data_IF_851436999432
#
_entry.id   IF_851436999432
#
_cell.length_a   1.000
_cell.length_b   1.000
_cell.length_c   1.000
_cell.angle_alpha   90.00
_cell.angle_beta   90.00
_cell.angle_gamma   90.00
#
_symmetry.space_group_name_H-M   'P 1'
#
loop_
_entity.id
_entity.type
_entity.pdbx_description
1 polymer ?
#
# COMPACT_ATOMS: atom_id res chain seq x y z
N UNK A 1 31.31 11.55 -36.62
CA UNK A 1 30.19 10.31 -37.33
C UNK A 1 30.77 9.20 -36.38
N UNK A 2 30.29 9.11 -35.31
CA UNK A 2 29.47 8.17 -34.64
C UNK A 2 28.21 8.18 -33.89
N UNK A 3 27.55 7.10 -34.18
CA UNK A 3 26.29 7.25 -33.99
C UNK A 3 25.95 6.44 -32.43
N UNK A 4 25.80 7.14 -31.50
CA UNK A 4 25.17 6.81 -30.33
C UNK A 4 23.72 6.01 -30.19
N UNK A 5 23.52 4.84 -30.48
CA UNK A 5 22.19 4.15 -30.18
C UNK A 5 21.88 4.61 -28.90
N UNK A 6 20.05 4.46 -29.35
CA UNK A 6 18.80 4.53 -28.60
C UNK A 6 18.61 3.76 -27.76
N UNK A 7 19.08 2.58 -27.30
CA UNK A 7 19.15 1.52 -26.50
C UNK A 7 19.50 1.60 -25.04
N UNK A 8 19.68 2.63 -24.20
CA UNK A 8 20.76 2.53 -23.30
C UNK A 8 19.72 3.51 -22.17
N UNK A 9 18.55 4.08 -22.57
CA UNK A 9 17.93 5.20 -21.84
C UNK A 9 16.63 4.25 -20.68
N UNK A 10 15.77 2.89 -21.36
CA UNK A 10 15.36 2.56 -20.83
C UNK A 10 15.74 1.56 -19.59
N UNK A 11 16.79 1.00 -19.82
CA UNK A 11 17.18 0.34 -18.45
C UNK A 11 17.54 0.83 -17.47
N UNK A 12 18.04 2.57 -17.32
CA UNK A 12 17.80 3.42 -16.33
C UNK A 12 17.07 3.77 -15.43
N UNK A 13 15.91 3.56 -15.79
CA UNK A 13 14.05 3.41 -15.42
C UNK A 13 13.64 2.33 -14.42
N UNK A 14 14.74 1.02 -14.57
CA UNK A 14 14.54 -0.33 -14.20
C UNK A 14 15.16 -0.46 -12.72
N UNK A 15 16.25 0.54 -12.84
CA UNK A 15 17.08 0.15 -11.69
C UNK A 15 17.14 1.19 -10.68
N UNK A 16 16.58 2.02 -10.65
CA UNK A 16 16.07 2.82 -9.55
C UNK A 16 14.50 2.44 -8.94
N UNK A 17 13.77 1.66 -9.72
CA UNK A 17 12.31 1.11 -9.29
C UNK A 17 12.97 0.24 -7.97
N UNK A 18 13.73 -0.81 -8.24
CA UNK A 18 14.07 -2.05 -7.19
C UNK A 18 14.80 -1.27 -6.16
N UNK A 19 15.35 -0.07 -6.21
CA UNK A 19 16.23 0.75 -4.70
C UNK A 19 14.31 1.13 -3.62
N UNK A 20 13.21 1.58 -4.45
CA UNK A 20 12.15 2.27 -3.14
C UNK A 20 11.52 0.63 -3.22
N UNK A 21 12.20 -0.69 -3.48
CA UNK A 21 11.02 -1.58 -3.17
C UNK A 21 11.66 -2.26 -2.25
N UNK A 22 12.45 -2.10 -2.18
CA UNK A 22 12.93 -2.88 -0.29
C UNK A 22 13.45 -4.38 -0.89
N UNK A 23 14.26 -4.36 -2.02
CA UNK A 23 15.11 -5.78 -2.27
C UNK A 23 15.21 -6.47 -1.08
N UNK A 24 14.96 -7.72 -0.66
CA UNK A 24 15.45 -8.62 0.44
C UNK A 24 16.95 -9.22 -0.33
N UNK A 25 17.72 -8.46 0.73
CA UNK A 25 19.30 -8.82 0.23
C UNK A 25 19.76 -10.11 0.15
N UNK A 26 20.37 -10.71 -0.43
CA UNK A 26 20.70 -12.32 -0.26
C UNK A 26 21.85 -11.78 0.03
N UNK A 27 22.11 -12.29 1.52
CA UNK A 27 23.44 -12.35 2.37
C UNK A 27 23.74 -13.92 2.01
N UNK A 28 24.63 -14.18 1.01
CA UNK A 28 24.72 -15.44 0.77
C UNK A 28 26.37 -15.20 0.87
N UNK A 29 26.32 -16.28 2.02
CA UNK A 29 28.09 -16.52 2.78
C UNK A 29 28.55 -17.41 1.16
N UNK A 30 29.79 -17.00 1.13
CA UNK A 30 30.39 -18.50 0.51
C UNK A 30 31.11 -19.05 1.52
N UNK A 31 30.22 -20.31 1.73
CA UNK A 31 31.56 -21.72 2.42
C UNK A 31 31.30 -23.13 1.12
N UNK A 32 31.68 -22.96 0.03
CA UNK A 32 32.40 -24.86 0.01
C UNK A 32 31.23 -26.10 0.29
N UNK A 33 30.58 -26.45 -0.65
CA UNK A 33 30.21 -28.05 -0.69
C UNK A 33 30.21 -28.29 -2.10
N UNK A 34 30.88 -29.52 -2.46
CA UNK A 34 31.59 -30.19 -3.48
C UNK A 34 30.03 -30.20 -4.55
N UNK A 35 30.01 -30.00 -6.09
CA UNK A 35 29.24 -30.50 -7.00
C UNK A 35 29.58 -32.25 -6.88
N UNK A 36 27.99 -32.69 -6.38
CA UNK A 36 27.59 -34.14 -6.98
C UNK A 36 26.87 -33.85 -8.28
N UNK A 37 27.50 -34.69 -8.80
CA UNK A 37 27.15 -35.08 -10.82
C UNK A 37 26.00 -36.19 -10.41
N UNK A 38 24.35 -35.33 -10.80
CA UNK A 38 23.41 -35.80 -10.58
C UNK A 38 23.29 -37.05 -12.04
N UNK A 39 23.62 -38.27 -11.79
CA UNK A 39 23.44 -39.35 -13.17
C UNK A 39 21.84 -39.68 -13.31
N UNK A 40 20.83 -38.67 -13.93
CA UNK A 40 19.85 -39.25 -14.71
C UNK A 40 19.74 -40.88 -15.17
N UNK A 41 19.39 -41.70 -13.98
CA UNK A 41 19.20 -42.74 -14.26
C UNK A 41 17.74 -42.83 -14.45
N UNK A 42 17.47 -43.47 -15.83
CA UNK A 42 16.10 -43.64 -16.67
C UNK A 42 16.10 -44.90 -15.50
N UNK A 43 14.73 -45.06 -15.30
CA UNK A 43 13.76 -46.18 -14.99
C UNK A 43 12.90 -46.50 -15.53
N UNK A 44 13.43 -47.77 -16.58
CA UNK A 44 12.44 -48.45 -17.38
C UNK A 44 11.76 -49.31 -16.43
N UNK A 45 10.62 -48.97 -16.15
CA UNK A 45 9.59 -50.01 -15.85
C UNK A 45 9.03 -50.77 -16.67
N UNK A 46 10.18 -51.87 -16.34
CA UNK A 46 9.31 -53.44 -16.91
C UNK A 46 8.32 -54.05 -16.47
N UNK A 47 7.08 -53.55 -17.58
CA UNK A 47 5.19 -54.40 -17.55
C UNK A 47 5.56 -56.01 -17.57
N UNK A 48 5.98 -56.65 -16.45
CA UNK A 48 5.89 -57.74 -16.77
C UNK A 48 4.23 -57.98 -16.31
N UNK A 49 4.00 -58.93 -17.22
CA UNK A 49 2.36 -59.40 -17.00
C UNK A 49 2.03 -60.85 -15.68
N UNK A 50 2.65 -60.14 -15.02
CA UNK A 50 2.08 -61.01 -13.49
C UNK A 50 0.33 -61.28 -13.68
N UNK A 51 -0.07 -62.69 -13.92
CA UNK A 51 -1.35 -63.08 -13.50
C UNK A 51 -1.47 -63.01 -12.03
N UNK A 52 -2.46 -61.85 -11.90
CA UNK A 52 -3.01 -61.37 -10.05
C UNK A 52 -3.97 -62.43 -10.04
N UNK A 53 -3.35 -63.41 -8.84
CA UNK A 53 -4.64 -63.85 -7.93
C UNK A 53 -5.80 -63.24 -7.89
N UNK A 54 -6.74 -63.47 -8.50
CA UNK A 54 -7.69 -63.05 -8.00
C UNK A 54 -8.88 -62.86 -6.53
N UNK A 55 -8.13 -63.45 -5.68
CA UNK A 55 -8.21 -63.90 -4.43
C UNK A 55 -7.91 -62.65 -3.45
N UNK A 56 -6.55 -61.84 -4.08
CA UNK A 56 -6.25 -60.49 -3.51
C UNK A 56 -6.77 -58.89 -3.98
N UNK A 57 -7.17 -59.21 -5.16
CA UNK A 57 -7.94 -58.03 -5.85
C UNK A 57 -9.19 -57.85 -5.26
N UNK A 58 -10.12 -58.67 -5.05
CA UNK A 58 -11.57 -58.59 -4.58
C UNK A 58 -11.34 -56.94 -3.10
N UNK A 59 -10.82 -58.25 -2.12
CA UNK A 59 -10.72 -57.35 -0.90
C UNK A 59 -10.04 -56.23 -1.09
N UNK A 60 -9.13 -56.15 -1.61
CA UNK A 60 -8.73 -54.30 -2.37
C UNK A 60 -9.67 -53.22 -2.33
N UNK A 61 -10.85 -53.85 -3.67
CA UNK A 61 -11.43 -52.78 -3.98
C UNK A 61 -12.58 -52.92 -3.12
N UNK A 62 -13.05 -53.60 -2.35
CA UNK A 62 -14.02 -53.31 -1.37
C UNK A 62 -13.48 -52.73 0.10
N UNK A 63 -12.34 -52.53 0.42
CA UNK A 63 -12.04 -51.50 1.21
C UNK A 63 -11.37 -50.21 0.63
N UNK A 64 -11.17 -50.06 -0.45
CA UNK A 64 -10.93 -48.72 -1.57
C UNK A 64 -12.43 -48.02 -1.76
N UNK A 65 -13.52 -49.23 -2.26
CA UNK A 65 -15.07 -48.26 -2.35
C UNK A 65 -15.49 -48.19 -0.60
N UNK A 66 -15.48 -48.72 0.29
CA UNK A 66 -15.66 -48.44 1.53
C UNK A 66 -14.90 -47.33 1.64
N UNK A 67 -13.74 -47.00 1.56
CA UNK A 67 -13.12 -45.77 2.25
C UNK A 67 -13.77 -44.41 1.14
N UNK A 68 -14.04 -44.43 0.13
CA UNK A 68 -14.49 -43.77 -0.62
C UNK A 68 -16.42 -43.35 -0.04
N UNK A 69 -16.55 -44.08 0.24
CA UNK A 69 -17.83 -44.45 1.03
C UNK A 69 -18.33 -43.33 1.79
N UNK A 70 -17.01 -43.52 2.90
CA UNK A 70 -17.25 -43.02 4.18
C UNK A 70 -16.55 -41.55 3.79
N UNK A 71 -15.86 -41.27 2.87
CA UNK A 71 -15.30 -40.07 2.70
C UNK A 71 -16.37 -39.18 2.33
N UNK A 72 -17.45 -39.66 1.01
CA UNK A 72 -18.34 -38.81 0.44
C UNK A 72 -19.66 -38.57 1.48
N UNK A 73 -19.88 -40.05 2.48
CA UNK A 73 -20.33 -39.40 3.17
C UNK A 73 -20.33 -38.71 4.50
N UNK A 74 -18.93 -38.90 4.91
CA UNK A 74 -18.47 -37.88 5.78
C UNK A 74 -18.68 -36.03 5.12
N UNK A 75 -18.35 -36.13 4.27
CA UNK A 75 -18.53 -34.70 3.12
C UNK A 75 -20.25 -34.18 2.80
N UNK A 76 -20.89 -35.05 2.89
CA UNK A 76 -22.30 -35.25 2.68
C UNK A 76 -22.69 -34.56 4.17
N UNK A 77 -22.82 -35.19 5.24
CA UNK A 77 -22.75 -35.16 6.30
C UNK A 77 -22.27 -33.92 7.20
N UNK A 78 -20.80 -33.43 6.99
CA UNK A 78 -20.38 -32.24 7.97
C UNK A 78 -19.97 -31.28 7.08
N UNK A 79 -20.97 -30.89 5.80
CA UNK A 79 -21.39 -29.58 5.35
C UNK A 79 -22.66 -28.94 5.99
N UNK A 80 -23.61 -30.34 6.69
CA UNK A 80 -24.79 -29.25 7.47
C UNK A 80 -24.56 -28.56 8.70
N UNK A 81 -23.94 -29.28 9.58
CA UNK A 81 -23.48 -29.59 10.80
C UNK A 81 -22.28 -28.44 11.02
N UNK A 82 -21.25 -27.98 10.21
CA UNK A 82 -20.75 -26.77 10.27
C UNK A 82 -21.63 -25.35 10.31
N UNK A 83 -22.97 -25.67 9.56
CA UNK A 83 -23.45 -24.20 9.02
C UNK A 83 -24.38 -24.12 10.12
N UNK A 84 -24.77 -25.11 11.07
CA UNK A 84 -25.76 -24.85 12.47
C UNK A 84 -25.11 -24.88 13.57
N UNK A 85 -23.99 -24.28 14.07
CA UNK A 85 -23.55 -24.45 15.01
C UNK A 85 -23.58 -22.67 15.49
N UNK A 86 -23.92 -21.57 14.72
CA UNK A 86 -24.26 -20.32 14.79
C UNK A 86 -25.81 -20.12 15.31
N UNK A 87 -26.06 -19.93 16.60
CA UNK A 87 -27.64 -19.48 16.32
C UNK A 87 -27.98 -18.44 15.56
N UNK A 88 -28.53 -18.81 14.59
CA UNK A 88 -29.05 -18.09 13.45
C UNK A 88 -29.94 -16.80 14.23
N UNK A 89 -29.00 -16.02 14.55
CA UNK A 89 -29.68 -14.40 14.27
C UNK A 89 -30.20 -14.30 13.05
N UNK A 90 -31.45 -14.44 12.80
CA UNK A 90 -32.72 -14.18 11.64
C UNK A 90 -32.15 -12.69 11.16
N UNK A 91 -31.07 -12.31 10.70
CA UNK A 91 -31.08 -10.90 10.31
C UNK A 91 -31.91 -10.53 9.22
N UNK A 92 -32.92 -10.13 9.54
CA UNK A 92 -34.26 -9.49 8.48
C UNK A 92 -33.47 -9.36 6.93
N UNK A 93 -33.90 -9.94 6.07
CA UNK A 93 -33.48 -9.77 4.61
C UNK A 93 -32.82 -8.34 4.27
N UNK A 94 -34.25 -7.26 5.45
CA UNK A 94 -34.15 -6.01 5.07
C UNK A 94 -33.51 -5.12 5.81
N UNK A 95 -32.77 -5.76 7.05
CA UNK A 95 -31.45 -5.27 7.92
C UNK A 95 -30.61 -5.36 7.16
N UNK A 96 -30.18 -6.46 6.32
CA UNK A 96 -29.34 -7.06 5.89
C UNK A 96 -28.62 -5.70 4.73
N UNK A 97 -29.87 -5.33 4.25
CA UNK A 97 -29.62 -4.57 2.96
C UNK A 97 -29.37 -3.03 3.77
N UNK A 98 -30.03 -2.65 4.59
CA UNK A 98 -29.66 -1.51 5.84
C UNK A 98 -28.04 -1.39 5.54
N UNK A 99 -27.72 -2.76 6.13
CA UNK A 99 -26.57 -2.02 6.46
C UNK A 99 -25.69 -2.30 5.76
N UNK A 100 -25.72 -3.04 4.26
CA UNK A 100 -24.96 -2.81 3.13
C UNK A 100 -25.16 -1.66 2.74
N UNK A 101 -26.18 -0.83 2.78
CA UNK A 101 -26.06 0.56 2.04
C UNK A 101 -25.38 1.50 3.34
N UNK A 102 -24.69 1.29 4.39
CA UNK A 102 -23.92 1.92 5.05
C UNK A 102 -22.66 1.31 5.19
N UNK A 103 -22.18 0.89 4.91
CA UNK A 103 -20.63 -0.02 4.54
C UNK A 103 -20.09 1.01 3.97
N UNK A 104 -18.80 0.96 4.13
CA UNK A 104 -17.70 2.59 3.65
C UNK A 104 -16.57 1.48 3.31
N UNK A 105 -15.50 1.84 2.35
CA UNK A 105 -13.91 1.30 2.13
C UNK A 105 -13.33 2.88 2.46
N UNK A 106 -12.04 2.60 3.12
CA UNK A 106 -11.48 3.78 3.12
C UNK A 106 -10.20 3.38 2.47
N UNK A 107 -9.52 3.84 1.48
CA UNK A 107 -8.62 3.76 0.66
C UNK A 107 -7.40 4.73 1.26
N UNK A 108 -6.20 4.28 1.98
CA UNK A 108 -5.23 5.53 2.34
C UNK A 108 -4.31 5.44 1.63
N UNK A 109 -4.37 6.48 0.45
CA UNK A 109 -3.53 6.76 -1.00
C UNK A 109 -2.57 7.79 -0.90
N UNK A 110 -1.38 7.60 0.55
CA UNK A 110 -0.82 8.80 0.80
C UNK A 110 0.70 8.43 -0.19
N UNK A 111 1.32 9.39 -0.80
CA UNK A 111 2.39 9.78 -1.59
C UNK A 111 3.65 9.12 -0.26
N UNK A 112 4.84 8.39 -0.85
CA UNK A 112 5.24 7.58 0.24
C UNK A 112 6.02 8.74 1.22
N UNK A 113 6.43 8.13 2.67
CA UNK A 113 6.76 8.71 3.86
C UNK A 113 6.17 9.88 4.11
N UNK A 114 4.63 10.15 3.92
CA UNK A 114 3.87 10.91 4.52
C UNK A 114 3.04 10.30 5.90
N UNK A 115 3.77 9.94 6.75
CA UNK A 115 3.11 9.36 8.04
C UNK A 115 2.52 7.81 7.45
N UNK A 116 2.36 7.56 6.00
CA UNK A 116 1.79 6.43 5.73
C UNK A 116 1.83 4.47 6.43
N UNK A 117 3.13 5.18 7.07
CA UNK A 117 4.04 3.70 7.75
C UNK A 117 2.83 3.79 8.89
N UNK A 118 2.98 5.02 9.83
CA UNK A 118 2.59 4.82 11.06
C UNK A 118 0.91 4.57 11.07
N UNK A 119 0.37 5.40 9.79
CA UNK A 119 -1.36 4.70 9.97
C UNK A 119 -1.16 3.58 9.60
N UNK A 120 -0.72 2.60 8.64
CA UNK A 120 -0.68 1.30 8.59
C UNK A 120 -0.68 0.71 9.86
N UNK A 121 0.19 0.73 10.63
CA UNK A 121 0.21 0.06 11.99
C UNK A 121 -0.61 0.36 13.02
N UNK A 122 -1.19 1.53 12.65
CA UNK A 122 -2.26 1.87 13.63
C UNK A 122 -3.31 1.31 13.54
N UNK A 123 -4.31 1.43 12.11
CA UNK A 123 -5.13 0.88 11.24
C UNK A 123 -4.98 -0.48 11.69
N UNK A 124 -3.79 -1.31 11.21
CA UNK A 124 -3.81 -2.86 11.69
C UNK A 124 -3.90 -3.13 12.94
N UNK A 125 -3.05 -2.65 13.71
CA UNK A 125 -3.85 -2.80 15.10
C UNK A 125 -4.38 -2.76 16.13
N UNK A 126 -5.82 -1.63 15.52
CA UNK A 126 -7.05 -1.36 15.95
C UNK A 126 -8.25 -1.73 15.20
N UNK A 127 -7.83 -2.66 13.92
CA UNK A 127 -8.78 -3.52 13.24
C UNK A 127 -8.49 -4.61 13.66
N UNK A 128 -7.17 -5.06 14.52
CA UNK A 128 -7.14 -6.39 14.81
C UNK A 128 -7.89 -7.00 15.69
N UNK A 129 -8.79 -7.81 15.14
CA UNK A 129 -9.06 -9.00 16.16
C UNK A 129 -7.77 -9.66 16.56
N UNK A 130 -7.09 -9.55 17.49
CA UNK A 130 -6.07 -10.39 17.88
C UNK A 130 -6.12 -11.89 17.20
N UNK A 131 -4.92 -11.95 15.48
CA UNK A 131 -5.07 -13.04 15.12
C UNK A 131 -3.83 -13.68 15.52
N UNK A 132 -4.01 -14.05 17.00
CA UNK A 132 -2.60 -15.14 17.95
C UNK A 132 -2.60 -15.87 16.69
N UNK A 133 -1.57 -15.57 16.03
CA UNK A 133 -0.62 -17.05 14.99
C UNK A 133 -0.24 -17.90 16.29
N UNK A 134 -0.27 -17.92 17.17
CA UNK A 134 -0.30 -19.16 18.37
C UNK A 134 -0.51 -20.17 18.50
N UNK A 135 -2.22 -19.89 18.19
CA UNK A 135 -3.45 -20.69 18.16
C UNK A 135 -4.58 -20.63 17.25
N UNK A 136 -4.96 -21.31 15.88
CA UNK A 136 -5.84 -21.20 14.96
C UNK A 136 -7.27 -21.56 15.64
N UNK A 137 -6.92 -22.58 16.67
CA UNK A 137 -7.80 -23.38 17.31
C UNK A 137 -9.57 -23.05 17.90
N UNK A 138 -9.17 -21.61 18.63
CA UNK A 138 -9.92 -21.15 19.44
C UNK A 138 -10.37 -20.06 19.21
N UNK A 139 -12.33 -20.41 18.82
CA UNK A 139 -13.02 -19.03 18.64
C UNK A 139 -13.25 -17.61 19.53
N UNK A 140 -13.85 -16.82 18.91
CA UNK A 140 -13.70 -15.49 18.46
C UNK A 140 -12.68 -14.67 19.63
N UNK A 141 -11.54 -14.27 19.21
CA UNK A 141 -11.12 -13.11 19.93
C UNK A 141 -11.84 -11.69 20.30
N UNK A 142 -11.64 -11.14 21.11
CA UNK A 142 -12.45 -9.79 21.45
C UNK A 142 -13.11 -9.37 20.38
N UNK A 143 -14.44 -8.65 20.07
CA UNK A 143 -14.76 -8.23 19.17
C UNK A 143 -14.14 -6.72 18.58
N UNK A 144 -13.85 -6.29 17.04
CA UNK A 144 -12.87 -5.94 16.76
C UNK A 144 -13.33 -4.18 17.76
N UNK A 145 -12.49 -3.29 18.07
CA UNK A 145 -12.54 -1.99 18.76
C UNK A 145 -12.92 -1.25 17.60
N UNK A 146 -13.11 -1.28 16.16
CA UNK A 146 -13.50 -0.94 15.54
C UNK A 146 -14.80 -1.67 14.36
N UNK A 147 -15.52 -0.87 13.91
CA UNK A 147 -16.24 -1.44 12.42
C UNK A 147 -15.27 -1.32 11.41
N UNK A 148 -14.28 -1.60 11.46
CA UNK A 148 -13.36 -1.20 10.02
C UNK A 148 -12.66 -2.26 10.24
N UNK A 149 -12.06 -3.76 8.99
CA UNK A 149 -10.93 -4.13 9.67
C UNK A 149 -10.26 -4.07 7.97
N UNK A 150 -8.69 -4.04 8.65
CA UNK A 150 -7.44 -4.60 7.94
C UNK A 150 -7.54 -6.11 6.54
N UNK A 151 -8.03 -5.97 6.19
CA UNK A 151 -8.39 -7.48 5.17
C UNK A 151 -7.15 -8.01 4.90
N UNK A 152 -5.82 -8.28 5.60
CA UNK A 152 -4.98 -9.13 4.68
C UNK A 152 -5.33 -10.39 4.43
N UNK A 153 -5.09 -11.05 3.38
CA UNK A 153 -4.86 -12.05 3.27
C UNK A 153 -4.37 -13.01 4.17
N UNK A 154 -4.07 -14.54 4.61
CA UNK A 154 -3.32 -14.87 5.55
C UNK A 154 -2.38 -15.20 4.47
N UNK A 155 -2.40 -16.14 3.28
CA UNK A 155 -1.09 -16.51 2.71
C UNK A 155 -0.50 -15.56 2.45
N UNK A 156 -0.72 -14.46 2.45
CA UNK A 156 0.12 -13.10 2.60
C UNK A 156 0.80 -12.69 3.59
N UNK A 157 -0.08 -12.98 4.75
CA UNK A 157 0.73 -12.54 5.94
C UNK A 157 1.87 -13.44 6.68
N UNK A 158 1.48 -14.38 6.42
CA UNK A 158 2.38 -15.57 6.61
C UNK A 158 3.64 -15.90 6.04
N UNK A 159 3.29 -15.65 4.86
CA UNK A 159 4.52 -15.50 3.57
C UNK A 159 5.74 -14.42 3.58
N UNK A 160 4.99 -13.66 3.70
CA UNK A 160 5.64 -11.93 4.29
C UNK A 160 6.41 -12.23 5.80
N UNK A 161 5.86 -12.67 6.68
CA UNK A 161 6.52 -13.26 8.42
C UNK A 161 7.99 -14.07 8.18
N UNK A 162 7.79 -15.16 6.69
CA UNK A 162 9.13 -16.05 6.28
C UNK A 162 10.27 -15.35 5.78
N UNK A 163 10.32 -14.23 5.19
CA UNK A 163 11.43 -13.76 4.35
C UNK A 163 11.64 -12.38 4.61
N UNK A 164 11.45 -12.03 5.29
CA UNK A 164 11.46 -10.30 5.50
C UNK A 164 11.76 -10.12 7.00
N UNK A 165 12.44 -10.27 7.87
CA UNK A 165 12.04 -10.19 9.39
C UNK A 165 11.70 -8.76 10.00
N UNK A 166 11.93 -7.86 9.03
CA UNK A 166 11.33 -5.87 9.06
C UNK A 166 10.72 -5.79 8.63
N UNK A 167 9.21 -6.74 7.97
CA UNK A 167 8.49 -6.92 7.12
C UNK A 167 6.85 -7.07 7.90
N UNK A 168 6.42 -5.75 8.34
CA UNK A 168 5.43 -5.36 9.40
C UNK A 168 4.39 -5.86 8.49
N UNK A 169 3.16 -6.66 9.21
CA UNK A 169 1.59 -7.31 8.32
C UNK A 169 1.21 -6.06 8.08
N UNK A 170 1.14 -4.48 8.72
CA UNK A 170 0.54 -3.70 8.48
C UNK A 170 1.04 -2.89 7.24
N UNK A 171 2.26 -3.71 6.35
CA UNK A 171 2.62 -3.15 4.63
C UNK A 171 2.11 -4.07 4.00
N UNK A 172 1.53 -5.67 4.41
CA UNK A 172 0.80 -6.28 3.32
C UNK A 172 0.22 -6.15 2.06
N UNK A 173 -0.52 -4.58 1.87
CA UNK A 173 -0.77 -4.56 0.88
C UNK A 173 -0.23 -3.95 -0.05
N UNK A 174 1.59 -3.92 0.07
CA UNK A 174 2.48 -3.27 -1.53
C UNK A 174 2.58 -4.78 -2.69
N UNK A 175 2.37 -5.79 -1.80
CA UNK A 175 1.85 -6.93 -3.44
C UNK A 175 0.90 -6.81 -4.03
N UNK A 176 0.13 -6.35 -3.40
CA UNK A 176 -1.59 -5.86 -4.58
C UNK A 176 -1.29 -4.78 -5.31
N UNK A 177 -0.26 -3.96 -5.45
CA UNK A 177 -0.46 -2.37 -5.92
C UNK A 177 0.44 -3.45 -7.11
N UNK A 178 1.35 -3.94 -6.89
CA UNK A 178 2.67 -4.69 -7.14
C UNK A 178 2.38 -5.62 -7.82
N UNK A 179 1.22 -6.19 -7.92
CA UNK A 179 0.72 -7.19 -8.83
C UNK A 179 0.00 -6.87 -9.81
N UNK A 180 -0.79 -5.95 -9.61
CA UNK A 180 -1.39 -4.72 -10.22
C UNK A 180 -0.57 -4.26 -11.62
N UNK A 181 0.33 -3.69 -10.97
CA UNK A 181 1.56 -3.65 -11.93
C UNK A 181 2.72 -4.14 -12.67
N UNK A 182 2.11 -5.66 -12.53
CA UNK A 182 2.60 -6.87 -13.18
C UNK A 182 4.32 -6.71 -12.65
N UNK A 183 4.84 -6.20 -11.59
CA UNK A 183 5.86 -6.35 -10.82
C UNK A 183 6.11 -7.45 -10.00
N UNK A 184 7.15 -8.29 -10.11
CA UNK A 184 7.06 -9.42 -9.63
C UNK A 184 8.42 -9.41 -8.71
N UNK A 185 9.27 -8.72 -8.71
CA UNK A 185 10.46 -8.26 -7.30
C UNK A 185 10.36 -9.24 -6.09
N UNK A 186 9.26 -9.17 -5.54
CA UNK A 186 9.01 -9.79 -4.37
C UNK A 186 9.17 -11.50 -4.81
N UNK A 187 9.61 -11.99 -3.78
CA UNK A 187 9.90 -13.79 -3.15
C UNK A 187 8.14 -14.21 -3.46
N UNK A 188 7.48 -13.67 -2.76
CA UNK A 188 6.01 -13.61 -2.88
C UNK A 188 5.27 -14.39 -4.23
N UNK A 189 6.56 -13.51 -5.35
CA UNK A 189 5.81 -13.83 -6.22
C UNK A 189 6.46 -15.03 -7.29
N UNK A 190 7.86 -15.53 -6.59
CA UNK A 190 7.86 -17.29 -6.82
C UNK A 190 6.93 -18.28 -6.43
N UNK A 191 5.84 -18.02 -5.52
CA UNK A 191 4.86 -18.88 -4.96
C UNK A 191 3.69 -18.60 -6.03
N UNK A 192 3.33 -17.22 -5.77
CA UNK A 192 1.93 -16.75 -6.44
C UNK A 192 1.99 -15.80 -7.53
N UNK A 193 1.59 -16.27 -8.48
CA UNK A 193 1.58 -15.17 -10.25
C UNK A 193 0.20 -13.79 -9.38
N UNK A 194 0.51 -12.22 -9.88
CA UNK A 194 0.68 -11.45 -9.61
C UNK A 194 -1.21 -11.49 -9.66
N UNK A 195 -1.65 -12.15 -10.88
CA UNK A 195 -3.55 -12.79 -10.61
C UNK A 195 -4.13 -13.22 -9.41
N UNK A 196 -3.38 -14.52 -8.84
CA UNK A 196 -3.64 -15.16 -7.65
C UNK A 196 -3.38 -14.44 -6.36
N UNK A 197 -2.68 -13.60 -6.68
CA UNK A 197 -2.49 -12.42 -5.22
C UNK A 197 -3.48 -11.43 -5.02
N UNK A 198 -4.10 -10.82 -6.38
CA UNK A 198 -4.96 -10.03 -6.94
C UNK A 198 -6.40 -10.95 -5.95
N UNK A 199 -6.57 -12.10 -6.88
CA UNK A 199 -7.84 -12.79 -6.15
C UNK A 199 -7.83 -13.47 -4.80
N UNK A 200 -6.62 -13.20 -4.01
CA UNK A 200 -6.87 -13.65 -2.54
C UNK A 200 -7.13 -12.16 -1.73
N UNK A 201 -6.63 -11.30 -2.27
CA UNK A 201 -7.04 -9.66 -1.74
C UNK A 201 -8.57 -9.49 -2.05
N UNK A 202 -8.97 -10.17 -3.03
CA UNK A 202 -10.40 -10.00 -3.41
C UNK A 202 -11.40 -10.41 -2.15
N UNK A 203 -11.40 -12.23 -2.50
CA UNK A 203 -11.87 -13.05 -1.35
C UNK A 203 -11.73 -12.83 -0.02
N UNK A 204 -10.44 -11.96 0.85
CA UNK A 204 -10.55 -12.12 1.62
C UNK A 204 -11.30 -10.20 1.62
N UNK A 205 -11.29 -9.47 0.77
CA UNK A 205 -12.24 -8.19 0.87
C UNK A 205 -13.48 -8.56 0.87
N UNK A 206 -14.02 -9.46 0.24
CA UNK A 206 -15.42 -9.47 -0.54
C UNK A 206 -15.82 -10.57 1.38
N UNK A 207 -14.96 -11.59 1.86
CA UNK A 207 -15.96 -12.28 2.74
C UNK A 207 -16.21 -11.06 4.06
N UNK A 208 -15.28 -10.28 4.31
CA UNK A 208 -15.41 -9.12 5.56
C UNK A 208 -15.94 -8.38 4.82
N UNK A 209 -16.81 -7.58 3.41
CA UNK A 209 -17.65 -6.54 3.47
C UNK A 209 -19.07 -7.84 3.75
N UNK A 210 -18.87 -8.88 3.05
CA UNK A 210 -20.44 -9.63 3.07
C UNK A 210 -20.95 -10.31 4.68
N UNK A 211 -20.09 -9.98 5.66
CA UNK A 211 -20.03 -10.26 7.05
C UNK A 211 -20.30 -8.70 7.93
N UNK A 212 -20.69 -7.69 6.41
CA UNK A 212 -21.07 -6.31 7.16
C UNK A 212 -20.03 -5.15 7.87
N UNK A 213 -18.65 -5.71 7.23
CA UNK A 213 -17.60 -4.94 8.52
C UNK A 213 -17.24 -3.54 7.27
N UNK A 214 -17.15 -2.37 7.67
CA UNK A 214 -16.60 -1.04 6.82
C UNK A 214 -14.86 -1.82 6.74
N UNK A 215 -14.57 -1.26 5.61
CA UNK A 215 -13.16 -1.90 5.12
C UNK A 215 -11.78 -0.71 4.86
N UNK A 216 -10.89 -1.06 5.65
CA UNK A 216 -9.93 0.22 5.51
C UNK A 216 -8.65 -0.62 4.90
N UNK A 217 -8.15 -0.13 3.78
CA UNK A 217 -6.50 -0.97 3.19
C UNK A 217 -5.79 0.71 2.48
N UNK A 218 -4.19 0.21 2.87
CA UNK A 218 -3.80 1.03 1.89
C UNK A 218 -2.44 0.61 2.22
N UNK A 219 -1.53 1.34 0.93
CA UNK A 219 -0.06 1.72 1.16
C UNK A 219 0.56 2.69 0.23
N UNK A 220 1.81 2.83 1.01
CA UNK A 220 2.52 4.02 0.02
C UNK A 220 3.14 3.62 -1.65
N UNK A 221 2.79 2.37 -2.15
CA UNK A 221 2.59 1.88 -3.38
C UNK A 221 2.10 2.76 -4.34
N UNK A 222 0.73 3.37 -3.40
CA UNK A 222 0.11 4.37 -4.20
C UNK A 222 0.03 5.27 -4.97
N UNK A 223 1.47 5.64 -4.45
CA UNK A 223 1.84 6.63 -5.32
C UNK A 223 1.78 6.27 -6.72
N UNK A 224 1.83 5.67 -7.02
CA UNK A 224 2.09 4.80 -8.55
C UNK A 224 0.79 5.38 -9.17
N UNK A 225 -0.16 5.52 -8.30
CA UNK A 225 -1.19 6.70 -9.19
C UNK A 225 -0.77 7.94 -9.79
N UNK A 226 0.15 8.76 -9.12
CA UNK A 226 -0.01 9.91 -9.48
C UNK A 226 1.24 10.07 -10.62
N UNK A 227 1.62 8.57 -11.32
CA UNK A 227 3.08 8.44 -12.50
C UNK A 227 2.56 8.69 -13.95
N UNK A 228 1.60 8.53 -13.77
CA UNK A 228 0.86 8.99 -15.66
C UNK A 228 -1.23 8.56 -15.49
N UNK A 229 -1.54 9.18 -16.29
CA UNK A 229 -3.50 8.96 -16.38
C UNK A 229 -3.49 8.00 -16.58
N UNK A 230 -2.60 6.91 -17.69
CA UNK A 230 -2.95 5.57 -17.95
C UNK A 230 -2.68 4.90 -16.52
N UNK A 231 -1.77 4.56 -15.80
CA UNK A 231 -0.87 4.04 -15.04
C UNK A 231 -2.27 4.17 -13.58
N UNK A 232 -2.54 5.18 -13.55
CA UNK A 232 -3.64 5.91 -12.51
C UNK A 232 -5.36 5.49 -12.64
N UNK A 233 -5.50 4.94 -14.08
CA UNK A 233 -6.93 4.43 -14.89
C UNK A 233 -6.38 3.08 -14.40
N UNK A 234 -5.81 2.61 -15.02
CA UNK A 234 -5.47 1.15 -14.26
C UNK A 234 -5.38 0.52 -13.42
N UNK A 235 -4.48 1.50 -11.92
CA UNK A 235 -4.69 0.57 -10.97
C UNK A 235 -6.16 0.67 -10.14
N UNK A 236 -6.58 1.93 -10.88
CA UNK A 236 -8.17 2.60 -10.22
C UNK A 236 -8.98 1.20 -11.06
N UNK A 237 -8.81 0.92 -12.36
CA UNK A 237 -9.42 -0.21 -13.01
C UNK A 237 -9.41 -1.33 -12.37
N UNK A 238 -8.50 -1.75 -11.89
CA UNK A 238 -8.25 -3.12 -11.06
C UNK A 238 -8.72 -3.06 -10.23
N UNK A 239 -8.78 -2.10 -8.85
CA UNK A 239 -9.12 -1.76 -7.70
C UNK A 239 -10.84 -2.18 -7.84
N UNK A 240 -11.00 -1.43 -9.04
CA UNK A 240 -12.64 -1.64 -8.86
C UNK A 240 -13.40 -3.05 -9.56
N UNK A 241 -12.23 -3.16 -10.57
CA UNK A 241 -13.55 -4.35 -11.00
C UNK A 241 -12.59 -5.96 -10.71
N UNK A 242 -11.62 -6.28 -9.63
CA UNK A 242 -10.73 -7.44 -9.45
C UNK A 242 -10.51 -7.40 -7.89
N UNK A 243 -10.45 -6.13 -7.20
CA UNK A 243 -10.49 -6.51 -5.44
C UNK A 243 -11.45 -5.86 -5.05
N UNK A 244 -12.25 -5.08 -5.24
CA UNK A 244 -13.61 -4.06 -4.33
C UNK A 244 -14.59 -5.04 -4.60
N UNK A 245 -15.34 -5.57 -3.73
CA UNK A 245 -17.29 -6.03 -3.60
C UNK A 245 -17.55 -5.32 -5.04
N UNK A 246 -18.16 -6.63 -5.55
CA UNK A 246 -19.03 -5.75 -6.88
C UNK A 246 -20.35 -5.11 -6.58
N UNK A 247 -20.60 -4.96 -5.53
CA UNK A 247 -21.96 -4.43 -5.78
C UNK A 247 -21.46 -3.17 -4.72
N UNK A 248 -20.44 -2.83 -4.59
CA UNK A 248 -19.92 -1.61 -3.90
C UNK A 248 -20.45 -0.40 -4.94
N UNK A 249 -20.81 0.73 -4.31
CA UNK A 249 -21.22 2.21 -4.67
C UNK A 249 -20.14 3.04 -4.31
N UNK A 250 -20.04 4.19 -5.53
CA UNK A 250 -18.90 4.87 -5.83
C UNK A 250 -18.96 5.58 -4.57
N UNK A 251 -20.16 6.18 -4.28
CA UNK A 251 -20.00 7.48 -2.88
C UNK A 251 -20.18 6.62 -1.57
N UNK A 252 -19.92 5.15 -1.20
CA UNK A 252 -19.42 4.10 -0.26
C UNK A 252 -17.61 3.99 -0.48
N UNK A 253 -16.99 4.73 -1.16
CA UNK A 253 -15.67 4.56 -1.74
C UNK A 253 -15.30 6.03 -0.83
N UNK A 254 -13.98 5.86 -0.23
CA UNK A 254 -12.90 7.07 0.39
C UNK A 254 -11.86 7.27 0.08
N UNK A 255 -11.22 7.96 -0.44
CA UNK A 255 -9.54 7.91 -0.44
C UNK A 255 -8.93 8.94 0.08
N UNK A 256 -8.38 8.74 0.57
CA UNK A 256 -7.31 9.23 1.85
C UNK A 256 -6.29 9.81 0.90
N UNK A 257 -5.78 11.13 0.32
CA UNK A 257 -4.27 11.38 -0.31
C UNK A 257 -3.60 12.70 0.91
N UNK A 258 -2.62 12.19 1.55
CA UNK A 258 -1.76 12.65 2.14
C UNK A 258 -1.08 13.85 1.14
N UNK A 259 -1.03 15.38 2.22
CA UNK A 259 -0.36 16.12 1.23
C UNK A 259 0.67 16.32 2.57
N UNK A 260 2.26 16.51 2.11
CA UNK A 260 3.13 17.11 3.42
C UNK A 260 3.82 18.01 2.80
N UNK A 261 4.02 19.57 3.70
CA UNK A 261 4.69 20.75 3.93
C UNK A 261 5.52 20.48 5.11
N UNK A 262 6.55 21.19 5.06
CA UNK A 262 7.95 21.71 3.88
C UNK A 262 7.83 20.54 2.91
N UNK A 263 8.23 20.82 1.53
CA UNK A 263 8.55 19.58 0.34
C UNK A 263 9.74 18.96 0.74
N UNK A 264 10.70 20.00 1.32
CA UNK A 264 12.05 19.85 1.09
C UNK A 264 12.36 18.38 2.44
N UNK A 265 11.64 18.54 3.68
CA UNK A 265 11.55 17.54 3.97
C UNK A 265 10.61 16.28 4.27
N UNK A 266 10.05 16.42 3.34
CA UNK A 266 9.15 15.01 2.51
C UNK A 266 10.49 14.33 1.59
N UNK A 267 11.03 15.27 0.78
CA UNK A 267 12.22 14.72 -0.26
C UNK A 267 13.57 14.24 0.87
N UNK A 268 13.72 14.96 1.82
CA UNK A 268 14.63 14.29 2.64
C UNK A 268 14.32 12.76 3.20
N UNK A 269 13.18 13.07 3.92
CA UNK A 269 12.83 11.94 4.00
C UNK A 269 12.37 10.43 3.50
N UNK A 270 12.54 10.99 2.19
CA UNK A 270 12.66 10.14 1.30
C UNK A 270 13.91 9.39 0.78
N UNK A 271 14.92 10.52 1.24
CA UNK A 271 16.51 10.14 0.94
C UNK A 271 16.72 9.41 1.94
N UNK A 272 16.88 9.46 2.80
CA UNK A 272 17.40 8.56 4.22
C UNK A 272 17.08 7.49 3.86
N UNK A 273 15.64 7.01 3.62
CA UNK A 273 15.35 5.86 3.46
C UNK A 273 15.85 5.25 2.39
N UNK A 274 16.34 5.60 1.52
CA UNK A 274 16.95 5.14 0.40
C UNK A 274 18.67 4.81 0.89
N UNK A 275 19.25 5.65 1.40
CA UNK A 275 20.25 5.47 1.73
C UNK A 275 20.64 4.46 2.97
N UNK A 276 18.94 4.37 3.75
CA UNK A 276 19.52 2.81 4.79
C UNK A 276 19.79 1.74 3.91
N UNK A 277 19.79 1.97 3.02
CA UNK A 277 20.05 0.63 2.12
C UNK A 277 21.40 0.37 1.00
N UNK A 278 21.84 2.10 0.92
CA UNK A 278 23.10 2.22 0.03
C UNK A 278 24.16 2.40 1.24
N UNK A 279 25.43 2.38 0.70
CA UNK A 279 26.64 2.64 0.87
C UNK A 279 26.93 4.04 0.07
N UNK A 280 27.33 5.08 0.55
CA UNK A 280 27.76 6.51 -0.27
C UNK A 280 26.50 7.23 -1.22
N UNK A 281 25.58 7.02 -0.10
CA UNK A 281 24.18 7.80 -0.87
C UNK A 281 24.33 9.41 -0.68
N UNK A 282 24.62 9.96 -1.93
CA UNK A 282 24.59 11.33 -1.21
C UNK A 282 23.15 12.03 -1.86
N UNK A 283 22.80 13.14 -1.48
CA UNK A 283 21.67 13.50 -1.54
C UNK A 283 21.17 14.12 -2.65
N UNK A 284 22.50 14.63 -3.61
CA UNK A 284 22.28 15.54 -4.91
C UNK A 284 22.14 14.13 -5.50
N UNK A 285 22.85 12.61 -6.05
CA UNK A 285 22.70 11.95 -6.64
C UNK A 285 21.02 11.22 -6.75
N UNK A 286 20.51 11.35 -5.46
CA UNK A 286 19.27 11.02 -4.79
C UNK A 286 18.64 12.15 -5.60
N UNK A 287 18.51 13.20 -5.47
CA UNK A 287 17.74 14.15 -6.30
C UNK A 287 17.82 13.93 -7.81
N UNK A 288 19.10 13.85 -8.36
CA UNK A 288 18.79 13.99 -9.68
C UNK A 288 17.96 13.00 -10.49
N UNK A 289 18.33 11.44 -9.51
CA UNK A 289 17.68 10.45 -10.11
C UNK A 289 16.11 10.53 -9.87
N UNK A 290 15.83 11.00 -9.28
CA UNK A 290 14.27 11.65 -8.82
C UNK A 290 13.22 12.13 -10.04
N UNK A 291 14.45 12.99 -10.87
CA UNK A 291 14.14 14.34 -12.03
C UNK A 291 12.79 13.50 -12.90
N UNK A 292 12.92 12.50 -13.59
CA UNK A 292 11.64 12.26 -14.19
C UNK A 292 10.57 12.26 -13.80
N UNK A 293 10.33 11.79 -12.53
CA UNK A 293 8.81 11.80 -11.91
C UNK A 293 8.79 12.32 -10.91
N UNK A 294 9.46 12.38 -9.78
CA UNK A 294 8.89 12.84 -8.63
C UNK A 294 7.43 12.11 -8.21
N UNK A 295 7.54 11.27 -8.09
CA UNK A 295 5.42 10.65 -8.23
C UNK A 295 5.35 10.33 -6.59
N UNK A 296 6.69 9.75 -6.04
CA UNK A 296 6.07 9.48 -4.82
C UNK A 296 5.69 10.89 -3.55
N UNK A 297 6.35 11.87 -4.88
CA UNK A 297 5.70 13.00 -3.74
C UNK A 297 4.79 14.20 -3.89
N UNK A 298 3.87 13.02 -5.35
CA UNK A 298 3.08 14.45 -6.39
C UNK A 298 1.28 14.16 -5.63
N UNK A 299 1.33 14.02 -4.21
CA UNK A 299 0.07 14.12 -3.91
C UNK A 299 -1.35 14.88 -4.71
N UNK A 300 -0.77 15.96 -4.97
CA UNK A 300 -1.78 16.80 -5.63
C UNK A 300 -2.41 16.48 -7.03
N UNK A 301 -1.73 16.19 -7.65
CA UNK A 301 -1.61 14.91 -8.97
C UNK A 301 -2.14 14.00 -9.10
N UNK A 302 -1.67 13.38 -7.80
CA UNK A 302 -2.73 11.83 -7.56
C UNK A 302 -4.32 12.10 -7.14
N UNK A 303 -4.50 13.18 -6.68
CA UNK A 303 -6.18 13.60 -5.97
C UNK A 303 -6.69 14.28 -6.87
N UNK A 304 -5.94 14.76 -7.71
CA UNK A 304 -6.47 15.34 -9.86
C UNK A 304 -6.57 14.36 -10.37
N UNK A 305 -6.11 12.84 -10.54
CA UNK A 305 -6.02 12.13 -10.98
C UNK A 305 -7.35 11.29 -10.56
N UNK A 306 -7.43 10.78 -9.48
CA UNK A 306 -8.34 10.18 -8.68
C UNK A 306 -9.88 10.89 -9.02
N UNK A 307 -9.90 12.36 -8.89
CA UNK A 307 -10.74 12.93 -8.85
C UNK A 307 -11.63 13.16 -10.88
N UNK A 308 -10.55 12.45 -11.61
CA UNK A 308 -10.81 12.51 -12.80
C UNK A 308 -11.22 11.14 -13.18
N UNK A 309 -10.75 10.27 -12.57
CA UNK A 309 -10.74 8.22 -13.42
C UNK A 309 -11.86 7.80 -12.36
N UNK A 310 -12.70 8.91 -11.24
CA UNK A 310 -13.35 8.27 -10.63
C UNK A 310 -14.66 9.21 -10.68
N UNK A 311 -15.38 8.12 -9.56
CA UNK A 311 -16.51 8.69 -8.77
C UNK A 311 -16.59 8.52 -7.32
N UNK A 312 -15.52 8.57 -6.69
CA UNK A 312 -15.28 8.24 -5.69
C UNK A 312 -15.07 9.69 -4.73
N UNK A 313 -15.19 9.56 -3.57
CA UNK A 313 -14.89 10.63 -2.55
C UNK A 313 -13.86 10.85 -2.07
N UNK A 314 -12.72 12.00 -2.44
CA UNK A 314 -11.59 11.66 -2.17
C UNK A 314 -10.90 13.32 -1.32
N UNK A 315 -10.64 13.09 -0.17
CA UNK A 315 -10.37 13.72 1.47
C UNK A 315 -8.58 13.90 0.95
N UNK A 316 -8.19 15.01 0.97
CA UNK A 316 -6.95 15.46 0.59
C UNK A 316 -6.56 16.01 2.21
N UNK A 317 -5.92 15.87 3.16
CA UNK A 317 -5.33 15.82 4.39
C UNK A 317 -3.68 16.69 4.12
N UNK A 318 -3.90 17.91 4.52
CA UNK A 318 -2.56 18.58 5.14
C UNK A 318 -2.53 18.38 6.00
N UNK A 319 -0.87 17.51 6.32
CA UNK A 319 -0.23 17.10 7.60
C UNK A 319 0.02 18.09 8.52
N UNK A 320 0.70 19.50 7.81
CA UNK A 320 1.10 20.41 8.50
C UNK A 320 -0.04 20.99 9.23
N UNK A 321 -1.02 21.10 8.78
CA UNK A 321 -2.38 21.48 9.37
C UNK A 321 -2.97 20.44 10.68
N UNK A 322 -2.59 19.50 10.24
CA UNK A 322 -3.23 18.13 11.27
C UNK A 322 -1.71 18.65 12.56
N UNK A 323 -1.06 19.03 12.00
CA UNK A 323 -0.06 18.97 13.49
C UNK A 323 -0.12 20.32 13.93
N UNK A 324 -0.66 21.28 13.24
CA UNK A 324 -0.46 22.92 13.92
C UNK A 324 -1.69 22.89 15.07
N UNK A 325 -2.89 21.92 14.42
CA UNK A 325 -3.83 21.97 15.51
C UNK A 325 -3.05 20.30 16.33
N UNK A 326 -2.79 19.90 16.59
CA UNK A 326 -2.30 18.68 17.56
C UNK A 326 -3.23 17.14 17.36
N UNK A 327 -3.50 17.46 15.92
CA UNK A 327 -4.06 15.84 15.66
C UNK A 327 -3.02 14.89 15.16
N UNK A 328 -3.12 13.86 15.80
CA UNK A 328 -2.22 12.71 15.71
C UNK A 328 -3.11 12.42 14.07
N UNK A 329 -2.13 11.98 12.99
CA UNK A 329 -2.68 11.98 11.79
C UNK A 329 -3.53 10.47 11.56
N UNK A 330 -3.39 9.73 11.92
CA UNK A 330 -4.07 8.54 12.00
C UNK A 330 -5.13 8.15 13.14
N UNK A 331 -4.74 8.61 13.74
CA UNK A 331 -6.38 9.56 15.05
C UNK A 331 -7.61 10.49 14.07
N UNK A 332 -6.96 11.43 13.47
CA UNK A 332 -7.54 12.08 12.43
C UNK A 332 -8.27 11.25 11.53
N UNK A 333 -7.95 10.79 10.93
CA UNK A 333 -8.26 9.76 9.66
C UNK A 333 -9.21 8.80 10.58
N UNK A 334 -9.23 8.36 11.69
CA UNK A 334 -10.56 7.48 12.13
C UNK A 334 -11.40 8.36 12.30
N UNK A 335 -11.04 9.85 13.24
CA UNK A 335 -12.29 9.57 13.85
C UNK A 335 -13.64 10.85 12.84
N UNK A 336 -12.12 11.76 12.05
CA UNK A 336 -13.15 12.33 11.21
C UNK A 336 -13.66 11.74 9.47
N UNK A 337 -12.17 11.25 9.29
CA UNK A 337 -12.84 10.81 8.12
C UNK A 337 -13.60 9.33 8.13
N UNK A 338 -12.91 8.47 8.79
CA UNK A 338 -13.85 7.16 9.13
C UNK A 338 -14.98 7.14 9.70
N UNK A 339 -15.31 8.38 10.37
CA UNK A 339 -16.38 8.31 11.42
C UNK A 339 -16.27 7.86 12.94
N UNK A 340 -15.39 7.20 13.45
CA UNK A 340 -15.08 6.55 14.50
C UNK A 340 -15.65 7.60 15.52
N UNK A 341 -15.51 6.89 16.77
CA UNK A 341 -16.30 7.77 18.02
C UNK A 341 -14.61 8.27 18.81
N UNK A 342 -14.57 9.46 18.69
CA UNK A 342 -13.11 9.80 19.87
C UNK A 342 -13.98 11.39 20.54
N UNK A 343 -12.89 11.03 21.44
CA UNK A 343 -12.75 12.13 22.87
C UNK A 343 -11.99 13.02 23.06
N UNK A 344 -11.93 14.43 22.72
CA UNK A 344 -10.65 15.37 22.77
C UNK A 344 -9.69 14.45 21.91
N UNK A 345 -9.89 14.68 20.37
CA UNK A 345 -8.71 14.24 19.70
C UNK A 345 -8.42 13.17 19.89
N UNK A 346 -8.46 12.23 20.94
CA UNK A 346 -8.56 10.42 21.41
C UNK A 346 -9.09 10.08 20.88
N UNK A 347 -8.79 8.79 20.05
CA UNK A 347 -9.52 7.67 19.80
C UNK A 347 -10.44 7.11 21.50
N UNK A 348 -11.63 7.01 21.19
CA UNK A 348 -12.55 6.71 22.60
C UNK A 348 -11.93 5.51 23.74
N UNK A 349 -11.36 5.88 24.86
CA UNK A 349 -10.40 5.56 26.22
C UNK A 349 -10.12 3.84 26.23
N UNK A 350 -11.05 3.31 25.40
CA UNK A 350 -10.52 1.70 25.57
C UNK A 350 -9.62 1.88 24.53
N UNK A 351 -9.36 2.58 23.57
CA UNK A 351 -8.13 2.45 22.50
C UNK A 351 -7.04 3.34 22.98
N UNK A 352 -7.57 4.69 23.61
CA UNK A 352 -6.39 4.92 24.45
C UNK A 352 -5.57 4.38 25.41
N UNK A 353 -6.22 3.02 25.90
CA UNK A 353 -5.45 2.37 26.97
C UNK A 353 -4.42 1.20 25.91
N UNK A 354 -4.39 1.28 24.78
CA UNK A 354 -4.04 0.64 23.68
C UNK A 354 -2.66 1.39 23.55
N UNK A 355 -2.26 2.55 24.00
CA UNK A 355 -1.76 3.53 24.01
C UNK A 355 0.05 2.86 23.20
N UNK A 356 -0.11 2.29 22.08
CA UNK A 356 1.45 2.46 21.56
C UNK A 356 1.37 3.84 20.92
N UNK A 357 2.98 4.62 21.29
CA UNK A 357 3.44 5.59 21.53
C UNK A 357 3.25 5.57 19.62
N UNK A 358 2.62 7.24 18.68
CA UNK A 358 2.82 6.56 17.37
C UNK A 358 4.11 6.13 17.25
N UNK A 359 4.61 4.99 16.50
CA UNK A 359 5.87 5.22 15.86
C UNK A 359 6.56 6.27 14.92
N UNK A 360 6.76 7.47 15.83
CA UNK A 360 7.17 8.51 14.69
C UNK A 360 8.66 8.37 14.49
N UNK A 361 9.54 7.03 14.64
CA UNK A 361 10.36 6.65 14.15
C UNK A 361 10.62 6.69 12.76
N UNK A 362 9.36 6.77 11.91
CA UNK A 362 9.31 6.61 10.25
C UNK A 362 9.09 8.22 10.02
N UNK A 363 9.26 9.28 10.90
CA UNK A 363 9.39 10.73 10.46
C UNK A 363 10.83 11.16 11.26
N UNK A 364 12.02 10.51 10.80
CA UNK A 364 13.26 10.60 12.02
C UNK A 364 13.36 12.20 12.32
N UNK A 365 13.43 13.15 13.48
CA UNK A 365 13.21 13.93 13.87
C UNK A 365 14.37 14.76 12.38
N UNK A 366 13.96 15.28 12.65
CA UNK A 366 15.02 16.84 11.92
C UNK A 366 16.26 16.33 11.63
N UNK A 367 16.76 15.41 10.74
CA UNK A 367 17.97 15.36 10.22
C UNK A 367 17.93 16.15 9.29
N UNK A 368 18.40 17.56 9.35
CA UNK A 368 18.33 18.18 8.36
C UNK A 368 20.12 17.88 7.54
N UNK A 369 20.46 18.27 6.41
CA UNK A 369 20.86 17.92 5.46
C UNK A 369 22.32 18.27 6.22
N UNK A 370 23.56 17.72 6.40
CA UNK A 370 24.34 17.97 7.36
C UNK A 370 25.37 19.08 6.37
N UNK A 371 25.91 20.06 6.63
CA UNK A 371 26.55 20.95 6.12
C UNK A 371 25.80 22.02 4.25
N UNK A 372 24.32 21.75 4.20
CA UNK A 372 23.49 22.43 3.91
C UNK A 372 23.37 23.61 4.17
N UNK A 373 23.61 24.87 4.20
CA UNK A 373 22.90 25.80 4.41
C UNK A 373 21.53 26.08 4.52
N UNK A 374 20.54 26.73 5.50
CA UNK A 374 19.04 26.47 5.61
C UNK A 374 18.86 27.23 3.81
N UNK A 375 18.92 28.44 3.99
CA UNK A 375 18.90 29.50 2.37
C UNK A 375 18.80 28.14 1.32
N UNK A 376 19.62 27.48 1.72
CA UNK A 376 19.52 26.46 -0.17
C UNK A 376 18.34 25.59 -0.05
N UNK A 377 18.07 24.58 1.69
CA UNK A 377 17.28 24.44 1.70
C UNK A 377 15.53 25.01 0.86
N UNK A 378 15.91 25.88 1.80
CA UNK A 378 14.27 27.48 1.44
C UNK A 378 14.52 27.19 0.14
N UNK A 379 15.48 27.60 -0.65
CA UNK A 379 15.67 27.85 -1.90
C UNK A 379 14.81 26.31 -2.87
N UNK A 380 15.38 25.16 -2.17
CA UNK A 380 14.90 23.79 -2.96
C UNK A 380 13.62 23.55 -2.36
N UNK A 381 13.26 24.30 -1.23
CA UNK A 381 11.39 24.08 -0.96
C UNK A 381 10.76 24.56 -1.85
N UNK A 382 10.96 25.91 -2.60
CA UNK A 382 10.28 26.59 -2.78
C UNK A 382 10.02 26.34 -4.74
N UNK A 383 11.38 25.84 -4.86
CA UNK A 383 11.30 25.24 -6.61
C UNK A 383 10.47 24.34 -6.18
N UNK A 384 10.75 23.34 -5.12
CA UNK A 384 9.53 21.81 -5.15
C UNK A 384 8.15 21.87 -4.88
N UNK A 385 7.87 23.05 -4.43
CA UNK A 385 6.58 23.88 -4.31
C UNK A 385 5.59 24.37 -5.34
N UNK A 386 6.97 25.12 -6.25
CA UNK A 386 6.38 25.64 -7.58
C UNK A 386 5.74 25.00 -8.21
N UNK A 387 6.51 23.26 -8.39
CA UNK A 387 5.93 22.20 -9.23
C UNK A 387 4.27 22.05 -8.41
N UNK A 388 3.71 22.35 -7.67
CA UNK A 388 2.54 21.85 -6.99
C UNK A 388 1.71 22.64 -7.60
N UNK A 389 2.13 23.97 -7.69
CA UNK A 389 1.18 25.24 -7.89
C UNK A 389 -0.05 25.03 -8.92
N UNK A 390 0.24 24.47 -10.02
CA UNK A 390 -0.60 24.03 -11.12
C UNK A 390 -1.88 23.74 -11.17
N UNK A 391 -1.63 22.68 -9.88
CA UNK A 391 -2.82 21.84 -10.19
C UNK A 391 -3.26 21.98 -8.46
N UNK A 392 -2.39 22.61 -7.51
CA UNK A 392 -2.99 23.25 -6.42
C UNK A 392 -3.90 24.50 -6.37
N UNK A 393 -4.05 25.44 -7.26
CA UNK A 393 -4.91 26.25 -7.62
C UNK A 393 -6.31 25.87 -8.28
N UNK A 394 -5.86 25.04 -9.21
CA UNK A 394 -6.78 24.23 -9.86
C UNK A 394 -7.68 23.46 -9.09
N UNK A 395 -7.04 22.45 -7.74
CA UNK A 395 -7.85 21.44 -7.05
C UNK A 395 -8.88 23.12 -5.66
N UNK A 396 -7.87 23.92 -5.86
CA UNK A 396 -8.16 24.82 -4.75
C UNK A 396 -9.72 25.47 -5.23
N UNK A 397 -9.57 25.67 -6.71
CA UNK A 397 -11.42 26.38 -7.66
C UNK A 397 -12.08 25.51 -7.45
N UNK A 398 -11.73 24.04 -7.41
CA UNK A 398 -12.79 23.25 -7.98
C UNK A 398 -13.45 22.55 -6.75
N UNK A 399 -13.08 22.58 -5.55
CA UNK A 399 -12.88 22.60 -4.38
C UNK A 399 -14.42 22.82 -3.98
N UNK A 400 -14.75 23.55 -3.94
CA UNK A 400 -16.18 24.36 -3.61
C UNK A 400 -17.54 24.17 -4.66
N UNK A 401 -16.81 23.29 -5.46
CA UNK A 401 -17.86 22.75 -6.73
C UNK A 401 -17.66 21.21 -7.07
N UNK A 402 -16.80 20.63 -6.29
CA UNK A 402 -17.01 19.28 -6.15
C UNK A 402 -17.51 18.83 -4.66
N UNK A 403 -18.70 18.34 -4.90
CA UNK A 403 -19.29 17.73 -3.26
C UNK A 403 -18.56 16.39 -3.31
N UNK A 404 -17.53 15.69 -3.65
CA UNK A 404 -17.23 14.64 -3.20
C UNK A 404 -15.37 14.61 -2.99
N UNK A 405 -14.99 15.98 -3.26
CA UNK A 405 -13.73 16.67 -3.10
C UNK A 405 -13.91 17.43 -1.76
N UNK A 406 -12.89 16.69 -0.82
CA UNK A 406 -12.64 17.95 0.73
C UNK A 406 -11.32 18.06 0.76
N UNK A 407 -10.82 19.10 1.53
CA UNK A 407 -9.76 19.69 1.56
C UNK A 407 -9.65 19.94 3.19
N UNK A 408 -8.65 19.24 3.96
CA UNK A 408 -8.85 19.17 5.12
C UNK A 408 -7.68 20.13 6.03
N UNK A 409 -7.35 20.46 6.57
CA UNK A 409 -7.03 21.91 7.03
C UNK A 409 -6.51 22.70 5.55
N UNK A 410 -7.24 23.70 5.17
CA UNK A 410 -6.54 23.98 3.55
C UNK A 410 -6.10 25.46 3.88
N UNK A 411 -5.13 25.82 5.07
CA UNK A 411 -4.44 26.95 4.92
C UNK A 411 -3.16 26.82 4.57
N UNK A 412 -2.58 25.97 4.43
CA UNK A 412 -0.90 26.09 3.85
C UNK A 412 -1.18 25.88 2.47
N UNK A 413 -2.30 25.48 1.95
CA UNK A 413 -2.52 25.12 0.67
C UNK A 413 -3.28 26.60 -0.32
N UNK A 414 -4.23 27.30 0.50
CA UNK A 414 -4.09 28.27 0.70
C UNK A 414 -3.31 29.38 0.13
N UNK A 415 -2.40 29.32 1.15
CA UNK A 415 -1.15 30.23 1.14
C UNK A 415 -0.20 30.19 0.20
N UNK A 416 -0.11 28.76 -0.06
CA UNK A 416 0.58 28.21 -1.42
C UNK A 416 -0.05 28.38 -2.47
N UNK A 417 -1.34 28.74 -2.96
CA UNK A 417 -1.98 29.27 -4.20
C UNK A 417 -2.07 30.98 -3.92
N UNK A 418 -1.94 31.43 -2.40
CA UNK A 418 -1.34 32.97 -3.17
C UNK A 418 -0.04 33.03 -3.57
N UNK A 419 0.68 32.39 -2.78
CA UNK A 419 2.14 32.30 -3.07
C UNK A 419 2.78 32.55 -4.60
N UNK A 420 1.54 31.14 -5.31
CA UNK A 420 1.60 30.87 -6.96
C UNK A 420 1.08 31.99 -7.54
N UNK A 421 0.47 32.37 -7.04
CA UNK A 421 -0.81 33.60 -8.01
C UNK A 421 0.51 34.68 -7.85
N UNK A 422 1.24 35.01 -6.73
CA UNK A 422 2.07 36.38 -6.66
C UNK A 422 3.69 35.98 -7.74
N UNK A 423 3.72 35.13 -7.68
CA UNK A 423 5.25 34.52 -8.12
C UNK A 423 5.41 33.99 -9.60
N UNK A 424 3.59 33.55 -9.54
CA UNK A 424 3.44 32.73 -11.11
C UNK A 424 2.88 33.38 -12.25
N UNK A 425 3.26 34.26 -13.32
CA UNK A 425 2.26 35.13 -14.17
C UNK A 425 1.79 34.10 -15.28
N UNK A 426 1.88 32.86 -14.96
CA UNK A 426 0.88 31.80 -15.75
C UNK A 426 0.70 31.60 -16.85
N UNK A 427 2.25 31.15 -17.43
CA UNK A 427 3.22 30.29 -18.20
C UNK A 427 4.24 28.79 -17.91
N UNK A 428 3.61 28.02 -18.44
CA UNK A 428 4.43 26.98 -18.66
C UNK A 428 3.69 25.66 -17.32
N UNK A 429 3.17 24.71 -18.01
CA UNK A 429 2.35 23.16 -16.71
C UNK A 429 3.65 22.63 -16.32
N UNK A 430 5.27 22.49 -17.11
CA UNK A 430 6.62 21.54 -16.93
C UNK A 430 6.83 22.78 -15.68
N UNK A 431 7.70 22.03 -15.09
CA UNK A 431 9.26 22.75 -14.22
C UNK A 431 9.96 23.17 -15.32
N UNK A 432 10.44 24.63 -15.78
CA UNK A 432 10.97 25.42 -16.39
C UNK A 432 12.07 24.68 -16.51
N UNK A 433 12.81 24.65 -17.95
CA UNK A 433 14.27 23.89 -17.48
C UNK A 433 15.29 24.84 -17.03
N UNK A 434 15.02 26.41 -16.77
CA UNK A 434 15.63 26.99 -15.66
C UNK A 434 15.60 26.42 -14.39
N UNK A 435 14.69 26.15 -13.76
CA UNK A 435 14.53 25.62 -12.60
C UNK A 435 15.52 24.62 -12.45
N UNK A 436 14.90 23.61 -13.56
CA UNK A 436 16.20 22.04 -12.75
C UNK A 436 17.51 22.75 -13.07
N UNK A 437 17.73 23.41 -14.03
CA UNK A 437 19.44 24.21 -13.91
C UNK A 437 19.52 25.14 -12.83
N UNK A 438 18.35 25.48 -12.44
CA UNK A 438 18.32 26.06 -10.79
C UNK A 438 18.97 24.93 -9.57
N UNK A 439 18.47 24.30 -9.42
CA UNK A 439 18.35 23.00 -8.50
C UNK A 439 19.57 22.76 -9.11
N UNK A 440 20.11 22.12 -10.22
CA UNK A 440 21.30 21.68 -10.42
C UNK A 440 22.77 22.81 -9.91
N UNK A 441 22.41 23.67 -10.26
CA UNK A 441 23.64 24.76 -9.68
C UNK A 441 23.54 24.81 -8.18
N UNK A 442 22.05 24.62 -7.28
CA UNK A 442 22.28 24.91 -5.98
C UNK A 442 22.49 23.83 -5.53
N UNK A 443 22.38 23.03 -5.75
CA UNK A 443 22.68 21.55 -5.54
C UNK A 443 24.50 20.99 -5.74
N UNK A 444 24.99 21.40 -6.76
CA UNK A 444 26.19 21.36 -7.48
C UNK A 444 27.07 22.49 -6.46
N UNK A 445 26.66 24.09 -5.80
CA UNK A 445 27.44 24.74 -4.56
C UNK A 445 26.90 24.29 -3.65
N UNK A 446 26.10 23.48 -3.24
CA UNK A 446 25.88 22.74 -2.04
C UNK A 446 26.78 21.86 -1.77
N UNK A 447 27.38 20.85 -2.39
CA UNK A 447 28.29 20.02 -2.09
C UNK A 447 27.81 18.77 -2.36
N UNK A 448 28.62 18.03 -3.12
CA UNK A 448 29.06 16.40 -2.73
C UNK A 448 29.14 16.29 -1.14
N UNK A 449 28.19 15.90 -0.72
CA UNK A 449 28.50 15.84 0.94
C UNK A 449 27.77 14.05 0.66
N UNK A 450 29.27 13.57 1.36
CA UNK A 450 28.97 12.00 1.57
C UNK A 450 28.85 12.13 2.89
N UNK A 451 28.10 10.85 3.55
CA UNK A 451 27.26 10.37 4.72
C UNK A 451 28.13 9.45 5.78
#
# INVERSE_FOLDING_TARGET
>A
MISCSKDQEERSLIALEDACSGGCINHNDKSFLPKKKMKRRATVIALTNGIMNHKVLIPSIITLSLLLYFYLMGHIFTKPFLAHGSQGIIINKSEKETRRKQQKVCILAGPHKTGSSSIQTNMYQWSEHTISFTNMTNPPGPKPAMKWIWPVPIEIAETIHDYCSWWHPAKAFYPMIEAMLSRTSRKLFQIYTPQQVIEMYHETIVSYWEKGYDIVFGTEAMDNIARSPQTAKHIINQLSTHVLPSDIKDDQITVVVTYRLPKIKHLISMWHQKCEMEENCHFYDFVMALKPTMVPMNALKMTNLLLHETKWNVELVDLSGTCKNQWDYSVYVACVIMGEKCENKTLSAFLASQRLEPTVANVKADFGLPNVPESTLESLDELLVMNDCAIAMQLLRKSHNIKRFRIHFPEDLENLSKYCKDKWHGVYPYLPEDIKHKMEDILQKGGRIET
#
